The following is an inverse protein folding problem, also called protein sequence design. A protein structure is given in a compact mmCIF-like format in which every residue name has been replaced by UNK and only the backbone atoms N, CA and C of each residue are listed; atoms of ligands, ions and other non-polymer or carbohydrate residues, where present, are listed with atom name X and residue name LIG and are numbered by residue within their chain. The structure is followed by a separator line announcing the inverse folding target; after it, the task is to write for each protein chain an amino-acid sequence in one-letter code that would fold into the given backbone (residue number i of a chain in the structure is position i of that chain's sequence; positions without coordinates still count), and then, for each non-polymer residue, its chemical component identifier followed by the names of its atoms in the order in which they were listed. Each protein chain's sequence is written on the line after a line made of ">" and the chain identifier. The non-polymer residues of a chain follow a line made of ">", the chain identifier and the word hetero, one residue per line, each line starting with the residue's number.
data_IF_691065568694
#
_entry.id   IF_691065568694
#
_cell.length_a   1.000
_cell.length_b   1.000
_cell.length_c   1.000
_cell.angle_alpha   90.00
_cell.angle_beta   90.00
_cell.angle_gamma   90.00
#
_symmetry.space_group_name_H-M   'P 1'
#
loop_
_entity.id
_entity.type
_entity.pdbx_description
1 polymer ?
#
# COMPACT_ATOMS: atom_id res chain seq x y z
N UNK A 1 -5.54 17.60 14.86
CA UNK A 1 -5.13 16.19 13.81
C UNK A 1 -3.72 16.97 12.99
N UNK A 2 -2.80 16.36 12.77
CA UNK A 2 -1.40 16.94 11.70
C UNK A 2 -1.92 17.30 10.45
N UNK A 3 -2.22 18.62 9.80
CA UNK A 3 -1.93 19.14 8.71
C UNK A 3 -1.68 18.08 7.34
N UNK A 4 -0.68 17.95 7.85
CA UNK A 4 0.11 16.77 6.71
C UNK A 4 -0.07 15.67 6.35
N UNK A 5 -0.33 14.92 7.37
CA UNK A 5 -0.97 13.03 7.70
C UNK A 5 -2.60 13.36 7.33
N UNK A 6 -3.37 14.70 7.77
CA UNK A 6 -4.68 14.65 7.62
C UNK A 6 -4.86 14.40 5.44
N UNK A 7 -4.07 15.54 5.45
CA UNK A 7 -3.93 15.56 3.73
C UNK A 7 -3.44 14.34 3.15
N UNK A 8 -2.19 13.80 3.80
CA UNK A 8 -2.29 12.38 2.97
C UNK A 8 -3.19 11.30 3.04
N UNK A 9 -3.93 11.11 4.04
CA UNK A 9 -4.60 10.14 4.50
C UNK A 9 -5.97 10.60 3.46
N UNK A 10 -6.09 11.69 3.37
CA UNK A 10 -7.70 12.38 2.32
C UNK A 10 -7.44 11.76 0.51
N UNK A 11 -5.65 12.19 0.44
CA UNK A 11 -5.80 11.75 -0.87
C UNK A 11 -5.82 10.15 -1.44
N UNK A 12 -5.13 9.43 -0.33
CA UNK A 12 -4.71 8.22 -0.29
C UNK A 12 -6.08 6.98 -0.24
N UNK A 13 -7.20 7.68 0.24
CA UNK A 13 -8.11 6.69 0.71
C UNK A 13 -9.14 7.02 -0.60
N UNK A 14 -8.64 8.16 -1.37
CA UNK A 14 -9.62 8.46 -2.97
C UNK A 14 -8.68 7.85 -3.91
N UNK A 15 -7.71 7.26 -3.66
CA UNK A 15 -6.46 7.35 -4.72
C UNK A 15 -6.60 5.99 -5.58
N UNK A 16 -6.98 6.56 -6.60
CA UNK A 16 -7.07 5.81 -8.08
C UNK A 16 -6.48 6.34 -8.89
N UNK A 17 -6.70 5.78 -9.91
CA UNK A 17 -5.91 6.23 -12.00
C UNK A 17 -5.86 7.42 -11.81
N UNK A 18 -7.12 8.13 -11.93
CA UNK A 18 -7.23 9.18 -12.10
C UNK A 18 -6.42 10.18 -11.18
N UNK A 19 -6.56 10.22 -9.88
CA UNK A 19 -5.93 10.74 -8.71
C UNK A 19 -4.59 11.32 -8.83
N UNK A 20 -3.99 9.81 -9.74
CA UNK A 20 -2.05 9.70 -9.42
C UNK A 20 -1.55 11.21 -9.87
N UNK A 21 -2.08 11.81 -10.49
CA UNK A 21 -1.36 13.31 -10.97
C UNK A 21 -1.70 14.28 -9.84
N UNK A 22 -1.99 13.79 -8.59
CA UNK A 22 -2.08 14.62 -7.01
C UNK A 22 -1.00 13.90 -6.44
N UNK A 23 -0.11 13.29 -6.58
CA UNK A 23 0.77 12.69 -5.59
C UNK A 23 2.39 13.56 -5.35
N UNK A 24 1.75 14.70 -6.28
CA UNK A 24 3.02 15.87 -5.81
C UNK A 24 2.09 16.57 -4.90
N UNK A 25 1.04 16.74 -4.48
CA UNK A 25 0.28 17.46 -3.46
C UNK A 25 1.08 16.43 -2.01
N UNK A 26 1.09 15.68 -1.94
CA UNK A 26 1.80 14.84 -0.55
C UNK A 26 3.26 14.37 -0.60
N UNK A 27 3.89 13.93 -1.73
CA UNK A 27 5.11 13.47 -1.93
C UNK A 27 6.48 14.67 -2.13
N UNK A 28 7.69 14.78 -1.70
CA UNK A 28 8.25 15.21 -2.05
C UNK A 28 9.25 14.67 -2.84
N UNK A 29 9.71 15.81 -3.94
CA UNK A 29 10.46 15.17 -5.37
C UNK A 29 11.37 13.87 -5.32
N UNK A 30 12.02 13.81 -3.92
CA UNK A 30 13.46 13.28 -4.25
C UNK A 30 12.38 11.93 -2.96
N UNK A 31 11.39 11.58 -2.77
CA UNK A 31 10.53 10.33 -2.08
C UNK A 31 11.11 8.86 -2.41
N UNK A 32 11.32 8.09 -1.23
CA UNK A 32 11.97 7.11 -0.93
C UNK A 32 10.59 6.30 -0.68
N UNK A 33 10.26 5.58 -1.74
CA UNK A 33 9.00 4.51 -1.16
C UNK A 33 9.60 3.25 -1.25
N UNK A 34 9.06 2.48 -0.19
CA UNK A 34 9.24 1.08 -0.12
C UNK A 34 8.80 -0.23 0.54
N UNK A 35 7.99 -1.39 -0.55
CA UNK A 35 7.17 -2.19 -0.11
C UNK A 35 8.01 -3.61 -0.08
N UNK A 36 7.26 -4.52 0.47
CA UNK A 36 8.21 -5.84 0.39
C UNK A 36 8.86 -6.30 -0.91
N UNK A 37 8.05 -6.25 -1.74
CA UNK A 37 8.55 -6.22 -3.38
C UNK A 37 9.74 -5.43 -3.92
N UNK A 38 9.35 -4.13 -3.78
CA UNK A 38 10.28 -2.83 -4.37
C UNK A 38 10.80 -2.19 -3.61
N UNK A 39 11.94 -1.34 -4.21
CA UNK A 39 11.98 -0.13 -3.89
C UNK A 39 12.62 1.07 -4.96
N UNK A 40 11.78 1.89 -4.60
CA UNK A 40 11.64 3.29 -5.67
C UNK A 40 11.85 4.62 -5.11
N UNK A 41 12.30 5.46 -5.94
CA UNK A 41 13.03 6.41 -5.79
C UNK A 41 12.75 7.75 -6.68
N UNK A 42 11.97 8.66 -6.50
CA UNK A 42 11.64 9.94 -6.59
C UNK A 42 10.52 9.76 -7.14
N UNK A 43 9.43 10.96 -7.22
CA UNK A 43 8.19 11.47 -7.36
C UNK A 43 7.76 10.77 -8.91
N UNK A 44 8.62 10.83 -10.28
CA UNK A 44 8.01 10.18 -11.52
C UNK A 44 8.06 8.94 -11.21
N UNK A 45 9.16 7.99 -10.96
CA UNK A 45 9.21 6.28 -10.94
C UNK A 45 8.05 6.31 -9.94
N UNK A 46 7.39 6.66 -8.67
CA UNK A 46 6.77 6.13 -7.79
C UNK A 46 5.10 6.52 -8.77
N UNK A 47 5.18 7.24 -9.41
CA UNK A 47 4.17 7.69 -10.37
C UNK A 47 3.56 7.02 -11.25
N UNK A 48 4.97 6.34 -12.02
CA UNK A 48 4.67 5.74 -13.02
C UNK A 48 4.58 3.56 -12.39
N UNK A 49 5.28 3.64 -11.21
CA UNK A 49 4.77 2.55 -10.46
C UNK A 49 3.07 2.20 -9.94
N UNK A 50 2.64 3.40 -9.49
CA UNK A 50 1.33 3.28 -9.04
C UNK A 50 0.58 2.93 -10.69
N UNK A 51 0.36 4.07 -11.50
CA UNK A 51 0.10 4.12 -12.75
C UNK A 51 -0.34 2.10 -12.92
N UNK A 52 1.37 1.65 -13.37
CA UNK A 52 0.93 0.26 -13.67
C UNK A 52 -0.02 -0.56 -12.54
N UNK A 53 0.29 -0.17 -11.15
CA UNK A 53 -0.33 -1.04 -10.16
C UNK A 53 -1.62 -1.01 -10.38
N UNK A 54 -2.45 -0.01 -10.51
CA UNK A 54 -3.90 0.21 -10.69
C UNK A 54 -4.18 -0.27 -11.79
N UNK A 55 -3.49 -0.07 -13.13
CA UNK A 55 -4.33 0.05 -14.27
C UNK A 55 -4.61 -1.58 -14.22
N UNK A 56 -3.82 -2.51 -13.33
CA UNK A 56 -4.84 -4.24 -13.17
C UNK A 56 -5.90 -4.20 -12.42
N UNK A 57 -6.10 -3.66 -11.21
CA UNK A 57 -7.07 -3.54 -10.46
C UNK A 57 -8.09 -3.41 -10.63
N UNK A 58 -9.54 -4.58 -10.62
CA UNK A 58 -10.32 -3.91 -10.81
C UNK A 58 -11.24 -3.37 -10.17
N UNK A 59 -11.17 -3.50 -8.90
CA UNK A 59 -11.71 -3.11 -7.78
C UNK A 59 -10.50 -3.36 -6.61
N UNK A 60 -10.23 -1.79 -5.98
CA UNK A 60 -9.00 -1.40 -4.43
C UNK A 60 -9.63 -0.71 -3.62
N UNK A 61 -10.00 -1.06 -2.53
CA UNK A 61 -10.36 0.09 -1.81
C UNK A 61 -9.50 -0.06 -0.18
N UNK A 62 -8.92 1.36 0.04
CA UNK A 62 -7.95 1.29 0.98
C UNK A 62 -8.76 2.23 2.41
N UNK A 63 -8.85 1.52 3.07
CA UNK A 63 -9.62 1.61 4.59
C UNK A 63 -8.33 1.92 5.95
N UNK A 64 -8.24 3.18 6.48
CA UNK A 64 -7.41 3.69 7.34
C UNK A 64 -8.00 2.82 8.91
N UNK A 65 -7.17 2.61 9.51
CA UNK A 65 -7.89 1.47 10.83
C UNK A 65 -7.12 2.00 11.89
N UNK A 66 -6.15 2.87 11.72
CA UNK A 66 -5.34 3.67 12.87
C UNK A 66 -4.34 4.35 12.50
N UNK A 67 -4.27 5.43 13.28
CA UNK A 67 -2.97 6.63 12.76
C UNK A 67 -2.58 7.26 13.83
N UNK A 68 -1.28 7.04 13.95
CA UNK A 68 -0.65 7.89 14.55
C UNK A 68 0.91 8.82 14.41
N UNK A 69 0.65 9.89 14.46
CA UNK A 69 1.58 10.80 14.50
C UNK A 69 2.51 11.22 15.78
N UNK A 70 3.82 11.47 15.62
CA UNK A 70 5.25 12.15 16.75
C UNK A 70 6.05 13.07 15.86
N UNK A 71 6.38 14.08 15.89
CA UNK A 71 6.75 14.68 15.27
C UNK A 71 6.64 14.88 13.60
N UNK A 72 7.84 14.34 12.94
CA UNK A 72 7.58 14.23 11.27
C UNK A 72 7.30 13.03 11.06
N UNK A 73 7.15 12.10 12.05
CA UNK A 73 6.83 10.68 11.54
C UNK A 73 5.56 10.07 11.84
N UNK A 74 4.58 9.37 10.65
CA UNK A 74 3.64 8.83 10.89
C UNK A 74 3.41 7.42 10.71
N UNK A 75 2.22 6.50 11.76
CA UNK A 75 2.54 5.13 11.40
C UNK A 75 0.96 5.22 10.89
N UNK A 76 0.33 4.58 10.11
CA UNK A 76 -0.76 3.88 9.76
C UNK A 76 -1.25 3.16 9.63
N UNK A 77 -2.55 2.02 10.38
CA UNK A 77 -2.73 0.57 10.15
C UNK A 77 -3.52 0.79 8.99
N UNK A 78 -4.21 0.02 8.31
CA UNK A 78 -4.86 0.08 7.20
C UNK A 78 -5.16 -1.68 6.77
N UNK A 79 -6.37 -1.67 6.44
CA UNK A 79 -7.28 -3.16 5.68
C UNK A 79 -7.68 -2.47 4.33
N UNK A 80 -6.33 -3.18 2.67
CA UNK A 80 -6.85 -2.82 1.92
C UNK A 80 -7.86 -4.49 1.27
N UNK A 81 -8.55 -3.81 0.62
CA UNK A 81 -9.65 -4.86 -0.18
C UNK A 81 -9.90 -4.80 -1.75
N UNK A 82 -9.20 -5.57 -2.36
CA UNK A 82 -8.88 -5.99 -3.64
C UNK A 82 -9.35 -6.89 -4.43
N UNK A 83 -9.77 -6.75 -5.62
CA UNK A 83 -10.22 -7.71 -6.50
C UNK A 83 -9.60 -7.57 -8.04
N UNK A 84 -8.93 -9.20 -8.59
CA UNK A 84 -8.16 -9.08 -9.99
C UNK A 84 -8.58 -10.16 -10.66
N UNK A 85 -9.02 -10.26 -11.42
CA UNK A 85 -9.70 -11.31 -12.03
C UNK A 85 -8.99 -12.85 -12.68
N UNK A 86 -7.36 -13.11 -12.05
CA UNK A 86 -6.47 -13.63 -11.98
C UNK A 86 -6.17 -14.30 -10.79
N UNK A 87 -6.72 -13.64 -9.53
CA UNK A 87 -6.77 -14.13 -8.80
C UNK A 87 -8.27 -14.73 -7.57
N UNK A 88 -7.84 -15.66 -7.00
CA UNK A 88 -9.35 -16.32 -6.57
C UNK A 88 -10.79 -16.29 -7.71
N UNK A 89 -10.76 -16.53 -9.02
CA UNK A 89 -12.09 -16.07 -9.77
C UNK A 89 -12.21 -14.93 -9.58
N UNK A 90 -11.81 -13.46 -9.26
CA UNK A 90 -12.04 -12.20 -9.31
C UNK A 90 -12.97 -12.03 -7.63
N UNK A 91 -12.96 -13.26 -6.99
CA UNK A 91 -13.65 -12.63 -5.15
C UNK A 91 -12.89 -11.86 -4.64
N UNK A 92 -13.34 -10.62 -4.16
CA UNK A 92 -12.37 -10.24 -3.21
C UNK A 92 -11.32 -10.69 -2.23
N UNK A 93 -10.14 -10.04 -2.33
CA UNK A 93 -9.10 -10.63 -1.00
C UNK A 93 -8.85 -9.36 -0.32
N UNK A 94 -8.55 -9.45 0.82
CA UNK A 94 -8.48 -8.50 2.11
C UNK A 94 -7.28 -9.15 2.94
N UNK A 95 -6.58 -7.89 2.98
CA UNK A 95 -4.82 -7.59 3.64
C UNK A 95 -5.05 -6.31 4.63
N UNK A 96 -4.50 -7.11 5.24
CA UNK A 96 -3.64 -5.78 6.38
C UNK A 96 -2.56 -5.35 6.40
N UNK A 97 -2.13 -4.35 6.66
CA UNK A 97 -0.65 -3.86 6.94
C UNK A 97 -0.78 -2.25 7.57
N UNK A 98 0.51 -2.08 7.82
CA UNK A 98 0.81 -0.79 8.16
C UNK A 98 1.87 -0.11 7.60
N UNK A 99 2.10 0.88 7.38
CA UNK A 99 2.50 2.31 6.84
C UNK A 99 3.36 3.00 7.63
N UNK A 100 4.87 3.49 7.30
CA UNK A 100 5.30 4.56 8.00
C UNK A 100 6.01 5.50 7.13
N UNK A 101 5.58 6.87 7.34
CA UNK A 101 6.00 7.74 6.78
C UNK A 101 6.37 8.48 7.20
N UNK A 102 7.67 9.34 6.69
CA UNK A 102 8.83 10.79 7.25
C UNK A 102 8.36 11.34 6.40
N UNK A 103 8.07 12.80 7.01
CA UNK A 103 7.45 13.88 6.79
C UNK A 103 8.81 15.40 6.56
N UNK A 104 9.26 16.20 5.50
CA UNK A 104 10.31 16.59 5.10
C UNK A 104 9.54 18.39 6.16
N UNK A 105 9.99 18.91 6.12
CA UNK A 105 9.81 20.23 6.61
C UNK A 105 8.78 21.57 5.78
N UNK A 106 8.62 20.85 4.82
CA UNK A 106 7.45 21.19 3.96
C UNK A 106 5.75 20.60 4.41
N UNK A 107 6.37 19.55 5.00
CA UNK A 107 5.07 18.30 5.16
C UNK A 107 4.62 17.64 4.04
N UNK A 108 5.77 17.10 3.31
CA UNK A 108 5.25 16.27 2.41
C UNK A 108 6.24 15.27 2.73
N UNK A 109 6.05 13.79 2.38
CA UNK A 109 6.19 12.36 2.38
C UNK A 109 7.46 12.23 1.87
N UNK A 110 8.79 12.27 2.09
CA UNK A 110 10.07 12.20 1.79
C UNK A 110 10.38 10.47 2.14
N UNK A 111 9.66 9.51 2.96
CA UNK A 111 9.71 8.24 3.18
C UNK A 111 8.26 7.87 3.28
N UNK A 112 8.37 6.88 2.58
CA UNK A 112 7.33 5.80 2.49
C UNK A 112 7.35 4.61 2.71
N UNK A 113 7.27 3.53 3.83
CA UNK A 113 7.52 2.50 4.21
C UNK A 113 6.45 1.02 3.98
N UNK A 114 5.95 0.71 3.46
CA UNK A 114 4.63 -0.33 3.69
C UNK A 114 5.39 -1.61 4.01
N UNK A 115 4.25 -2.14 4.88
CA UNK A 115 4.34 -3.86 6.02
C UNK A 115 3.16 -4.04 5.70
N UNK A 116 3.08 -5.30 4.80
CA UNK A 116 2.29 -5.96 4.53
C UNK A 116 2.65 -7.37 4.20
N UNK A 117 1.82 -8.59 4.39
CA UNK A 117 2.24 -10.18 3.98
C UNK A 117 2.02 -10.07 2.84
N UNK A 118 2.79 -10.21 1.58
CA UNK A 118 3.25 -10.18 0.46
C UNK A 118 2.42 -11.43 -0.01
N UNK A 119 3.05 -12.86 1.00
CA UNK A 119 2.26 -13.87 0.79
C UNK A 119 1.42 -14.26 0.90
N UNK A 120 0.42 -13.63 2.12
CA UNK A 120 -1.06 -13.34 1.95
C UNK A 120 -1.83 -12.68 0.27
N UNK A 121 -1.06 -11.76 0.03
CA UNK A 121 -1.63 -10.78 -0.80
C UNK A 121 -1.55 -11.34 -2.14
N UNK A 122 -0.39 -12.31 -2.70
CA UNK A 122 -0.19 -12.62 -3.96
C UNK A 122 -0.01 -14.19 -3.83
N UNK A 123 0.29 -15.03 -2.77
CA UNK A 123 0.78 -16.42 -2.69
C UNK A 123 -0.52 -17.47 -2.28
N UNK A 124 -1.59 -17.36 -1.36
CA UNK A 124 -2.67 -17.69 -0.96
C UNK A 124 -3.72 -17.74 -2.11
N UNK A 125 -3.46 -16.91 -2.61
CA UNK A 125 -4.50 -16.15 -4.24
C UNK A 125 -4.25 -16.91 -5.62
N UNK A 126 -3.18 -17.25 -5.65
CA UNK A 126 -3.22 -18.12 -6.92
C UNK A 126 -3.72 -19.66 -6.77
N UNK A 127 -4.23 -19.70 -7.67
CA UNK A 127 -5.51 -21.38 -7.25
C UNK A 127 -4.46 -22.54 -7.56
N UNK A 128 -3.26 -22.72 -8.29
CA UNK A 128 -1.91 -23.48 -7.92
C UNK A 128 -1.17 -23.93 -6.74
N UNK A 129 -1.26 -22.56 -6.16
CA UNK A 129 0.26 -22.42 -4.59
C UNK A 129 -0.89 -22.40 -3.37
N UNK A 130 -1.63 -21.58 -3.63
CA UNK A 130 -2.77 -21.37 -2.51
C UNK A 130 -2.91 -23.19 -1.26
N UNK A 131 -2.78 -24.22 -2.14
CA UNK A 131 -2.87 -25.59 -1.23
C UNK A 131 -1.60 -26.17 -0.67
N UNK A 132 -0.65 -25.58 -1.48
CA UNK A 132 0.79 -26.06 -0.65
C UNK A 132 1.30 -25.16 0.16
N UNK A 133 1.17 -23.92 -0.16
CA UNK A 133 1.25 -22.90 0.90
C UNK A 133 0.81 -23.34 2.60
N UNK A 134 -0.82 -23.41 2.38
CA UNK A 134 -1.86 -23.73 3.55
C UNK A 134 -1.18 -24.81 3.98
N UNK A 135 -0.82 -26.16 3.31
CA UNK A 135 0.17 -27.48 3.94
C UNK A 135 1.22 -26.98 4.90
N UNK A 136 2.28 -26.19 4.04
CA UNK A 136 3.37 -25.42 4.97
C UNK A 136 3.41 -25.52 6.02
N UNK A 137 2.14 -24.05 6.29
CA UNK A 137 1.67 -23.12 7.37
C UNK A 137 1.02 -23.96 8.16
N UNK A 138 0.56 -25.22 7.71
CA UNK A 138 0.29 -26.13 9.22
C UNK A 138 0.81 -27.03 9.68
N UNK A 139 2.29 -27.28 9.01
CA UNK A 139 3.34 -28.22 9.74
C UNK A 139 4.20 -27.21 10.57
N UNK A 140 4.45 -25.96 10.08
CA UNK A 140 5.03 -25.58 11.16
C UNK A 140 4.38 -24.37 12.32
N UNK A 141 2.87 -24.99 12.36
CA UNK A 141 2.37 -24.52 13.64
C UNK A 141 2.37 -25.38 14.29
N UNK A 142 3.17 -26.39 14.58
CA UNK A 142 3.20 -27.43 15.67
C UNK A 142 4.32 -26.72 16.85
#
# INVERSE_FOLDING_TARGET
>A
MNEPLARFIGLYQQLDKQQLHRLPEVYAEQVVFTDPAHRIEGLAALGDYFTALYQRLAYCRFVITSQQQQEQQAWLGWTMTFSHPRLRGGEPVTVEGATRLEFDEAGKVCQHRDYFDLGAMLYEQLPLLGPVVRAIKGRLGA
#
